data_IF_662464254901
#
_entry.id   IF_662464254901
#
_cell.length_a   1.000
_cell.length_b   1.000
_cell.length_c   1.000
_cell.angle_alpha   90.00
_cell.angle_beta   90.00
_cell.angle_gamma   90.00
#
_symmetry.space_group_name_H-M   'P 1'
#
loop_
_entity.id
_entity.type
_entity.pdbx_description
1 polymer ?
#
# COMPACT_ATOMS: atom_id res chain seq x y z
N UNK A 1 -1.13 0.48 -7.66
CA UNK A 1 -0.33 0.18 -6.85
C UNK A 1 -0.30 1.21 -5.87
N UNK A 2 0.01 1.21 -3.98
CA UNK A 2 0.48 1.91 -3.20
C UNK A 2 2.04 2.45 -3.36
N UNK A 3 2.09 3.57 -2.76
CA UNK A 3 3.80 4.10 -2.54
C UNK A 3 4.19 4.31 -4.04
N UNK A 4 3.93 4.56 -5.07
CA UNK A 4 4.56 4.11 -6.74
C UNK A 4 5.26 5.79 -6.21
N UNK A 5 5.86 6.53 -6.06
CA UNK A 5 6.42 7.54 -5.60
C UNK A 5 7.77 6.68 -4.85
N UNK A 6 7.64 6.19 -3.71
CA UNK A 6 8.53 5.32 -3.23
C UNK A 6 8.98 4.07 -4.29
N UNK A 7 8.94 3.75 -5.39
CA UNK A 7 9.26 2.43 -6.00
C UNK A 7 9.79 3.16 -6.83
N UNK A 8 9.91 4.60 -7.62
CA UNK A 8 10.49 5.48 -8.64
C UNK A 8 11.37 6.19 -8.06
N UNK A 9 11.82 6.45 -6.78
CA UNK A 9 13.06 7.14 -6.40
C UNK A 9 14.27 6.67 -6.58
N UNK A 10 15.23 7.10 -6.24
CA UNK A 10 16.36 6.28 -5.88
C UNK A 10 16.44 6.14 -4.55
N UNK A 11 17.33 5.25 -4.42
CA UNK A 11 17.31 4.48 -3.19
C UNK A 11 17.96 5.11 -1.91
N UNK A 12 17.66 5.65 -0.79
CA UNK A 12 17.68 6.53 0.17
C UNK A 12 18.51 5.55 1.01
N UNK A 13 19.66 6.87 1.27
CA UNK A 13 20.01 5.67 3.06
C UNK A 13 19.50 4.73 4.01
N UNK A 14 18.19 5.62 4.61
CA UNK A 14 17.43 5.43 5.51
C UNK A 14 16.09 5.19 4.78
N UNK A 15 15.15 4.36 4.62
CA UNK A 15 13.86 4.55 4.19
C UNK A 15 12.84 3.52 5.36
N UNK A 16 11.59 4.68 5.04
CA UNK A 16 10.63 4.24 5.84
C UNK A 16 9.16 4.13 5.22
N UNK A 17 8.55 3.24 4.88
CA UNK A 17 7.23 2.98 4.90
C UNK A 17 6.07 3.18 6.17
N UNK A 18 4.91 3.97 6.10
CA UNK A 18 3.99 3.90 6.86
C UNK A 18 2.57 4.14 6.59
N UNK A 19 2.13 2.99 7.31
CA UNK A 19 0.29 3.36 6.74
C UNK A 19 -0.41 2.95 7.87
N UNK A 20 -1.49 3.54 7.71
CA UNK A 20 -3.01 3.08 9.01
C UNK A 20 -3.05 1.72 8.63
N UNK A 21 -3.21 1.40 7.23
CA UNK A 21 -3.90 0.07 6.79
C UNK A 21 -2.79 -0.89 7.31
N UNK A 22 -3.67 -1.95 8.38
CA UNK A 22 -2.80 -2.78 8.98
C UNK A 22 -2.81 -4.26 8.03
N UNK A 23 -3.64 -4.01 7.14
CA UNK A 23 -3.78 -5.29 6.28
C UNK A 23 -2.65 -4.74 5.28
N UNK A 24 -2.03 -3.87 5.01
CA UNK A 24 -1.68 -3.08 4.12
C UNK A 24 0.41 -3.49 4.40
N UNK A 25 -0.03 -3.37 5.80
CA UNK A 25 1.10 -3.54 6.02
C UNK A 25 1.44 -5.14 6.42
N UNK A 26 0.82 -6.00 6.81
CA UNK A 26 1.04 -7.09 7.05
C UNK A 26 1.66 -7.62 5.48
N UNK A 27 1.14 -7.05 4.48
CA UNK A 27 1.16 -7.26 2.95
C UNK A 27 2.91 -7.38 3.20
N UNK A 28 2.98 -6.02 3.14
CA UNK A 28 4.57 -5.25 3.04
C UNK A 28 5.42 -6.28 3.67
N UNK A 29 5.13 -6.58 4.89
CA UNK A 29 5.85 -7.74 6.09
C UNK A 29 6.47 -8.63 5.31
N UNK A 30 5.59 -9.10 5.15
CA UNK A 30 4.74 -10.69 3.87
C UNK A 30 5.77 -10.94 3.10
N UNK A 31 5.90 -9.67 2.14
CA UNK A 31 6.54 -9.40 1.09
C UNK A 31 8.25 -9.58 1.38
N UNK A 32 8.61 -8.42 2.22
CA UNK A 32 9.80 -8.41 2.83
C UNK A 32 10.77 -9.98 3.37
N UNK A 33 9.66 -10.84 3.79
CA UNK A 33 10.60 -11.04 5.15
C UNK A 33 9.99 -13.09 4.46
N UNK A 34 9.39 -13.13 3.61
CA UNK A 34 8.25 -14.50 3.25
C UNK A 34 8.01 -14.18 1.79
N UNK A 35 8.73 -14.07 1.03
CA UNK A 35 8.30 -13.82 -0.54
C UNK A 35 7.64 -15.81 -0.79
N UNK A 36 7.91 -16.27 -0.86
CA UNK A 36 8.21 -17.99 -1.16
C UNK A 36 6.98 -18.23 -0.43
N UNK A 37 6.98 -18.32 0.33
CA UNK A 37 5.57 -18.61 1.46
C UNK A 37 4.45 -18.07 0.80
N UNK A 38 4.41 -16.46 0.42
CA UNK A 38 3.23 -15.94 -0.05
C UNK A 38 3.21 -16.06 -1.83
N UNK A 39 3.83 -16.40 -2.22
CA UNK A 39 3.92 -16.97 -3.90
C UNK A 39 3.02 -18.35 -3.80
N UNK A 40 3.57 -19.19 -2.88
CA UNK A 40 3.28 -20.37 -2.33
C UNK A 40 1.26 -20.62 -2.22
N UNK A 41 0.82 -19.28 -1.68
CA UNK A 41 -0.50 -19.51 -1.56
C UNK A 41 -1.36 -19.33 -3.22
N UNK A 42 -0.83 -19.09 -3.90
CA UNK A 42 -1.17 -18.88 -5.63
C UNK A 42 -0.92 -19.63 -6.91
N UNK A 43 -0.26 -20.74 -5.90
CA UNK A 43 0.45 -21.75 -7.56
C UNK A 43 -0.78 -22.85 -7.86
N UNK A 44 -2.23 -22.74 -6.61
CA UNK A 44 -3.09 -23.64 -7.94
C UNK A 44 -4.35 -22.72 -7.84
N UNK A 45 -4.16 -21.39 -7.68
CA UNK A 45 -5.40 -20.46 -7.20
C UNK A 45 -5.49 -20.09 -8.68
N UNK A 46 -6.94 -20.05 -8.89
CA UNK A 46 -7.69 -19.75 -10.00
C UNK A 46 -8.53 -18.09 -9.99
N UNK A 47 -8.40 -17.13 -10.75
CA UNK A 47 -9.71 -16.46 -11.06
C UNK A 47 -10.99 -16.58 -10.37
N UNK A 48 -11.62 -16.85 -9.24
CA UNK A 48 -13.39 -17.17 -9.28
C UNK A 48 -13.92 -16.21 -8.51
N UNK A 49 -15.51 -16.14 -9.21
CA UNK A 49 -15.81 -15.13 -7.91
C UNK A 49 -16.44 -15.67 -6.51
N UNK A 50 -17.02 -16.73 -6.78
CA UNK A 50 -17.05 -18.03 -5.36
C UNK A 50 -15.98 -17.68 -4.52
N UNK A 51 -14.54 -17.79 -5.26
CA UNK A 51 -13.33 -17.63 -4.31
C UNK A 51 -13.02 -16.63 -3.53
N UNK A 52 -13.28 -15.13 -4.26
CA UNK A 52 -13.33 -13.87 -4.06
C UNK A 52 -14.03 -13.58 -2.87
N UNK A 53 -15.39 -14.22 -3.09
CA UNK A 53 -16.18 -13.63 -1.59
C UNK A 53 -16.04 -14.81 -0.21
N UNK A 54 -15.95 -15.74 -0.35
CA UNK A 54 -14.94 -16.70 0.37
C UNK A 54 -13.96 -15.96 1.07
N UNK A 55 -12.68 -15.53 0.43
CA UNK A 55 -11.44 -14.66 1.02
C UNK A 55 -11.70 -13.55 1.43
N UNK A 56 -13.06 -12.99 0.84
CA UNK A 56 -13.40 -11.29 1.59
C UNK A 56 -13.80 -11.99 2.97
N UNK A 57 -14.89 -12.99 2.85
CA UNK A 57 -15.41 -13.31 4.25
C UNK A 57 -14.32 -13.89 5.36
N UNK A 58 -13.35 -14.17 4.80
CA UNK A 58 -12.58 -14.87 5.75
C UNK A 58 -11.18 -13.74 6.37
N UNK A 59 -10.92 -13.00 5.18
CA UNK A 59 -10.45 -11.35 5.56
C UNK A 59 -11.22 -10.62 6.70
N UNK A 60 -12.40 -10.62 6.16
CA UNK A 60 -13.12 -9.66 7.50
C UNK A 60 -13.29 -10.73 8.57
N UNK A 61 -13.58 -11.84 8.66
CA UNK A 61 -13.39 -12.84 10.40
C UNK A 61 -12.23 -12.95 10.95
N UNK A 62 -11.15 -12.61 10.20
CA UNK A 62 -9.53 -12.77 11.46
C UNK A 62 -9.46 -14.10 11.55
N UNK A 63 -8.46 -14.31 12.36
CA UNK A 63 -8.09 -15.79 12.39
C UNK A 63 -7.03 -16.78 11.76
N UNK A 64 -6.30 -15.33 10.89
CA UNK A 64 -5.55 -16.06 9.70
C UNK A 64 -3.99 -15.53 10.05
N UNK A 65 -3.15 -16.65 9.42
CA UNK A 65 -1.84 -16.11 9.77
C UNK A 65 -1.24 -14.69 8.54
N UNK A 66 -0.24 -14.26 9.48
CA UNK A 66 -0.02 -12.78 8.64
C UNK A 66 0.24 -13.25 7.11
N UNK A 67 0.75 -14.34 6.55
CA UNK A 67 0.98 -14.88 5.44
C UNK A 67 -0.41 -15.19 4.39
N UNK A 68 -0.84 -15.71 5.29
CA UNK A 68 -2.68 -15.87 4.58
C UNK A 68 -3.55 -14.50 4.68
N UNK A 69 -3.41 -13.87 5.63
CA UNK A 69 -4.21 -12.56 5.45
C UNK A 69 -3.45 -11.31 4.56
N UNK A 70 -2.01 -11.91 3.95
CA UNK A 70 -1.62 -10.94 3.48
C UNK A 70 -2.22 -11.23 1.76
N UNK A 71 -2.13 -12.47 1.20
CA UNK A 71 -2.62 -13.63 0.43
C UNK A 71 -3.85 -12.74 0.09
N UNK A 72 -4.99 -13.22 1.24
CA UNK A 72 -6.22 -12.78 0.70
C UNK A 72 -6.16 -11.19 0.53
N UNK A 73 -5.88 -10.60 1.23
CA UNK A 73 -5.80 -9.07 1.05
C UNK A 73 -5.32 -8.94 -0.51
N UNK A 74 -3.69 -9.37 -0.62
CA UNK A 74 -3.47 -9.47 -2.27
C UNK A 74 -4.45 -9.61 -3.45
N UNK A 75 -4.96 -10.54 -3.97
CA UNK A 75 -5.88 -11.33 -4.49
C UNK A 75 -7.72 -10.73 -4.55
N UNK A 76 -7.91 -10.23 -3.49
CA UNK A 76 -8.85 -9.23 -3.34
C UNK A 76 -8.56 -7.86 -3.79
N UNK A 77 -7.98 -7.58 -3.71
CA UNK A 77 -6.71 -5.96 -4.56
C UNK A 77 -6.89 -6.07 -5.91
N UNK A 78 -6.73 -7.37 -6.54
CA UNK A 78 -6.11 -7.58 -7.53
C UNK A 78 -7.28 -8.11 -8.44
N UNK A 79 -8.57 -8.39 -7.77
CA UNK A 79 -9.35 -8.98 -8.45
C UNK A 79 -10.92 -7.70 -8.28
N UNK A 80 -10.42 -6.97 -7.18
CA UNK A 80 -11.76 -5.34 -7.05
C UNK A 80 -12.02 -5.34 -8.20
N UNK A 81 -12.58 -4.47 -8.30
CA UNK A 81 -13.14 -3.83 -9.19
C UNK A 81 -12.92 -2.33 -9.20
N UNK A 82 -11.91 -1.35 -9.82
CA UNK A 82 -11.27 -0.14 -9.21
C UNK A 82 -10.50 -0.62 -8.18
N UNK A 83 -9.94 -1.45 -7.50
CA UNK A 83 -8.88 -1.76 -6.58
C UNK A 83 -9.73 -1.23 -5.06
N UNK A 84 -10.95 -1.23 -4.75
CA UNK A 84 -11.34 -0.42 -3.91
C UNK A 84 -10.68 -1.03 -2.59
N UNK A 85 -10.45 -0.82 -1.60
CA UNK A 85 -10.48 -1.11 -0.16
C UNK A 85 -11.50 -1.37 0.29
N UNK A 86 -12.82 -0.83 0.49
CA UNK A 86 -13.73 -0.44 1.59
C UNK A 86 -14.88 -1.03 0.06
N UNK A 87 -16.26 -2.06 0.18
CA UNK A 87 -16.86 -2.26 -0.51
C UNK A 87 -16.59 -3.09 -1.62
N UNK A 88 -15.49 -3.70 -1.37
CA UNK A 88 -15.15 -4.93 -2.43
C UNK A 88 -15.61 -5.74 -3.24
N UNK A 89 -15.87 -5.52 -4.46
CA UNK A 89 -16.68 -5.86 -5.59
C UNK A 89 -16.09 -6.90 -6.64
N UNK A 90 -15.92 -7.93 -7.08
CA UNK A 90 -15.33 -8.71 -8.31
C UNK A 90 -15.81 -8.07 -9.37
N UNK A 91 -14.69 -7.69 -9.85
CA UNK A 91 -14.60 -6.85 -11.01
C UNK A 91 -14.54 -8.07 -12.43
N UNK A 92 -14.89 -7.75 -13.39
CA UNK A 92 -15.73 -8.30 -14.74
C UNK A 92 -14.86 -7.34 -15.62
N UNK A 93 -13.75 -7.65 -16.49
CA UNK A 93 -13.49 -7.21 -17.67
C UNK A 93 -13.48 -8.16 -18.98
N UNK A 94 -14.55 -8.07 -19.49
CA UNK A 94 -14.63 -9.22 -20.58
C UNK A 94 -13.50 -8.94 -21.53
N UNK A 95 -13.02 -8.17 -22.27
CA UNK A 95 -11.84 -7.87 -23.05
C UNK A 95 -10.56 -8.76 -22.57
N UNK A 96 -10.30 -8.85 -21.35
CA UNK A 96 -8.95 -9.14 -20.40
C UNK A 96 -9.02 -10.20 -19.77
N UNK A 97 -7.79 -10.80 -19.80
CA UNK A 97 -7.22 -11.70 -19.01
C UNK A 97 -7.58 -12.11 -18.00
N UNK A 98 -8.11 -12.54 -17.10
CA UNK A 98 -8.01 -12.27 -15.06
C UNK A 98 -6.57 -11.79 -14.70
N UNK A 99 -6.59 -10.70 -13.78
CA UNK A 99 -5.04 -10.15 -13.43
C UNK A 99 -4.58 -11.08 -12.32
N UNK A 100 -4.84 -12.27 -12.22
CA UNK A 100 -4.59 -13.08 -11.38
C UNK A 100 -3.45 -14.26 -12.32
N UNK A 101 -2.43 -14.05 -12.11
CA UNK A 101 -1.40 -15.23 -12.96
C UNK A 101 0.12 -15.39 -12.60
N UNK A 102 0.28 -16.39 -12.27
CA UNK A 102 1.64 -16.62 -10.87
C UNK A 102 2.48 -16.36 -11.47
N UNK A 103 3.00 -16.23 -12.54
CA UNK A 103 4.33 -16.26 -13.22
C UNK A 103 4.56 -14.65 -13.34
N UNK A 104 3.60 -14.12 -13.53
CA UNK A 104 3.67 -12.55 -13.62
C UNK A 104 3.40 -12.14 -12.36
N UNK A 105 2.94 -12.43 -11.49
CA UNK A 105 2.76 -12.00 -10.33
C UNK A 105 4.62 -12.23 -9.26
N UNK A 106 5.18 -13.43 -9.48
CA UNK A 106 6.72 -13.80 -9.20
C UNK A 106 7.19 -12.83 -9.78
N UNK A 107 7.33 -12.43 -11.13
CA UNK A 107 8.22 -11.67 -11.55
C UNK A 107 8.19 -10.04 -10.61
N UNK A 108 6.84 -9.42 -10.56
CA UNK A 108 5.99 -8.29 -10.35
C UNK A 108 6.54 -7.98 -8.49
N UNK A 109 6.78 -9.35 -7.97
CA UNK A 109 6.84 -9.45 -6.27
C UNK A 109 8.06 -9.29 -6.16
N UNK A 110 8.96 -10.32 -7.01
CA UNK A 110 10.72 -10.53 -6.68
C UNK A 110 11.20 -8.77 -6.50
N UNK A 111 10.70 -8.36 -7.70
CA UNK A 111 11.00 -6.75 -7.62
C UNK A 111 10.74 -5.89 -6.38
N UNK A 112 9.59 -6.13 -6.13
CA UNK A 112 8.93 -5.38 -4.76
C UNK A 112 9.96 -5.93 -3.98
N UNK A 113 10.14 -7.05 -3.05
CA UNK A 113 10.69 -8.11 -2.43
C UNK A 113 12.12 -7.22 -2.34
N UNK A 114 13.35 -7.21 -3.61
CA UNK A 114 14.27 -6.58 -3.66
C UNK A 114 14.14 -5.09 -3.16
N UNK A 115 13.38 -4.48 -3.53
CA UNK A 115 13.60 -2.85 -3.17
C UNK A 115 12.88 -3.18 -1.68
N UNK A 116 12.30 -3.93 -0.85
CA UNK A 116 12.32 -3.35 0.36
C UNK A 116 12.80 -4.27 1.38
N UNK A 117 13.95 -4.69 1.04
CA UNK A 117 14.82 -5.18 1.93
C UNK A 117 15.57 -4.59 3.13
N UNK A 118 16.06 -3.62 2.85
CA UNK A 118 16.41 -2.13 3.41
C UNK A 118 15.41 -1.20 4.07
N UNK A 119 13.95 -1.81 4.02
CA UNK A 119 12.62 -0.49 4.59
C UNK A 119 12.25 -0.83 5.57
N UNK A 120 12.64 -0.09 6.41
CA UNK A 120 11.53 -0.23 7.52
C UNK A 120 10.15 0.25 7.90
N UNK A 121 9.01 -0.37 7.89
CA UNK A 121 7.61 -0.67 7.50
C UNK A 121 7.02 0.02 9.13
N UNK A 122 6.46 0.53 8.97
CA UNK A 122 5.36 0.97 10.77
C UNK A 122 4.09 1.33 10.07
N UNK A 123 3.37 0.88 11.40
CA UNK A 123 2.20 0.96 11.82
C UNK A 123 1.78 2.13 12.37
N UNK A 124 2.31 3.09 11.86
CA UNK A 124 1.47 4.41 13.09
C UNK A 124 0.61 5.21 12.76
N UNK A 125 0.06 6.39 13.43
CA UNK A 125 -0.53 7.54 13.40
C UNK A 125 0.24 8.04 12.80
N UNK A 126 -0.14 9.02 11.33
CA UNK A 126 0.75 10.14 10.83
C UNK A 126 1.48 11.09 11.62
N UNK A 127 1.04 11.47 12.52
CA UNK A 127 1.24 12.27 13.53
C UNK A 127 2.95 12.02 14.26
N UNK A 128 1.99 10.74 14.83
CA UNK A 128 3.68 10.06 15.82
C UNK A 128 4.80 9.50 14.50
N UNK A 129 4.55 8.81 13.37
CA UNK A 129 5.21 9.06 12.29
C UNK A 129 6.36 10.14 12.21
N UNK A 130 5.37 11.23 11.89
CA UNK A 130 6.48 12.45 11.44
C UNK A 130 6.83 12.82 12.85
N UNK A 131 6.67 13.03 14.33
CA UNK A 131 7.60 13.49 15.26
C UNK A 131 8.37 12.14 15.53
N UNK A 132 8.70 10.96 15.49
CA UNK A 132 9.87 10.35 15.41
C UNK A 132 10.98 10.35 14.20
N UNK A 133 10.37 10.63 12.75
CA UNK A 133 11.30 10.36 11.83
C UNK A 133 11.93 11.98 11.11
N UNK A 134 11.00 12.35 12.21
CA UNK A 134 11.29 14.36 11.85
C UNK A 134 12.76 14.79 11.85
N UNK A 135 13.63 14.68 10.93
CA UNK A 135 15.33 15.23 11.46
C UNK A 135 16.09 15.60 10.87
N UNK A 136 16.48 16.64 10.12
CA UNK A 136 17.35 17.41 9.71
C UNK A 136 18.01 16.60 8.13
N UNK A 137 17.30 16.61 6.91
CA UNK A 137 17.59 15.98 6.26
C UNK A 137 16.56 14.62 5.59
N UNK A 138 15.70 14.50 6.34
CA UNK A 138 14.36 13.87 6.31
C UNK A 138 13.70 14.51 4.99
N UNK A 139 13.30 13.65 4.22
CA UNK A 139 12.21 14.04 2.92
C UNK A 139 11.02 13.36 3.44
N UNK A 140 10.03 14.10 3.72
CA UNK A 140 8.57 12.94 3.85
C UNK A 140 7.82 13.34 2.66
N UNK A 141 7.08 12.01 2.00
CA UNK A 141 6.21 12.02 1.03
C UNK A 141 5.25 11.93 1.97
N UNK A 142 4.06 12.82 1.50
CA UNK A 142 2.55 12.26 2.42
C UNK A 142 1.36 12.76 1.18
N UNK A 143 0.62 11.35 0.92
CA UNK A 143 -0.09 11.31 -0.26
C UNK A 143 -1.63 10.86 0.92
N UNK A 144 -1.98 11.80 2.04
CA UNK A 144 -3.20 11.96 2.45
C UNK A 144 -4.24 11.45 1.56
N UNK A 145 -5.97 10.89 2.34
CA UNK A 145 -6.99 10.37 1.55
C UNK A 145 -7.55 11.45 0.86
N UNK A 146 -7.90 11.97 -0.63
CA UNK A 146 -8.49 13.20 -0.54
C UNK A 146 -10.00 13.52 0.19
N UNK A 147 -9.91 14.99 0.63
CA UNK A 147 -11.18 15.26 0.80
C UNK A 147 -12.33 14.75 0.70
N UNK A 148 -13.37 14.11 0.85
CA UNK A 148 -14.57 13.20 1.12
C UNK A 148 -14.81 12.41 -0.02
N UNK A 149 -13.34 11.74 -0.16
CA UNK A 149 -13.22 10.79 -1.35
C UNK A 149 -14.14 9.66 -0.70
N UNK A 150 -14.84 8.69 -1.21
CA UNK A 150 -15.71 7.33 -0.73
C UNK A 150 -15.25 6.21 -0.52
N UNK A 151 -13.35 6.08 -1.23
CA UNK A 151 -12.62 5.24 -1.31
C UNK A 151 -11.70 4.80 -0.61
N UNK A 152 -11.63 5.47 0.54
CA UNK A 152 -10.33 5.74 1.73
C UNK A 152 -10.84 4.18 2.83
N UNK A 153 -10.18 3.76 3.13
CA UNK A 153 -10.52 2.88 4.51
C UNK A 153 -10.92 4.28 5.80
N UNK A 154 -9.46 4.48 6.26
CA UNK A 154 -9.26 5.78 6.89
C UNK A 154 -9.22 6.90 6.21
N UNK A 155 -10.36 7.83 7.03
CA UNK A 155 -10.78 9.26 6.06
C UNK A 155 -10.09 10.47 6.76
N UNK A 156 -9.05 11.42 6.89
CA UNK A 156 -8.75 12.63 7.41
C UNK A 156 -9.80 13.17 7.83
N UNK A 157 -10.19 14.15 9.24
CA UNK A 157 -11.18 14.91 9.43
C UNK A 157 -10.18 16.36 8.97
N UNK A 158 -11.12 17.42 8.64
CA UNK A 158 -10.52 18.73 8.21
C UNK A 158 -9.55 19.62 9.00
N UNK A 159 -9.34 19.03 10.08
CA UNK A 159 -8.41 19.48 11.29
C UNK A 159 -7.00 18.99 11.00
N UNK A 160 -6.85 17.64 10.29
CA UNK A 160 -5.62 16.62 9.88
C UNK A 160 -5.16 17.34 8.75
N UNK A 161 -6.05 17.68 7.49
CA UNK A 161 -5.69 18.42 6.69
C UNK A 161 -5.00 19.82 6.80
N UNK A 162 -5.53 20.81 7.60
CA UNK A 162 -4.91 21.79 7.82
C UNK A 162 -3.30 21.98 8.72
N UNK A 163 -3.13 20.14 9.65
CA UNK A 163 -2.20 19.92 10.26
C UNK A 163 -0.97 19.56 9.19
N UNK A 164 -1.58 18.42 8.13
CA UNK A 164 -0.85 17.94 6.83
C UNK A 164 0.04 19.15 6.06
N UNK A 165 -1.10 20.13 5.99
CA UNK A 165 -0.52 20.96 4.99
C UNK A 165 0.37 21.86 5.99
N UNK A 166 0.05 22.00 7.33
CA UNK A 166 1.01 22.50 7.78
C UNK A 166 2.46 22.12 8.18
N UNK A 167 2.26 20.90 8.25
CA UNK A 167 3.56 19.81 8.78
C UNK A 167 4.54 20.50 7.31
N UNK A 168 3.67 20.13 6.13
CA UNK A 168 4.36 20.38 4.70
C UNK A 168 4.99 22.01 4.44
N UNK A 169 4.19 22.92 5.17
CA UNK A 169 4.56 24.35 4.82
C UNK A 169 5.64 24.14 6.04
N UNK A 170 5.84 23.82 6.95
CA UNK A 170 6.61 24.09 8.64
C UNK A 170 8.33 23.60 8.16
N UNK A 171 8.26 22.55 7.74
CA UNK A 171 9.48 22.07 7.13
C UNK A 171 10.57 22.86 6.27
N UNK A 172 10.68 24.28 6.89
CA UNK A 172 11.67 24.83 6.78
C UNK A 172 12.82 24.86 6.84
N UNK A 173 13.48 23.76 6.63
CA UNK A 173 14.74 23.79 5.32
C UNK A 173 14.74 22.20 4.65
N UNK A 174 13.45 20.91 5.14
CA UNK A 174 13.42 19.61 5.02
C UNK A 174 12.01 20.01 3.48
N UNK A 175 13.03 19.61 2.07
CA UNK A 175 11.79 19.66 1.63
C UNK A 175 10.69 18.63 1.50
N UNK A 176 9.52 18.80 1.71
CA UNK A 176 8.16 17.97 1.16
C UNK A 176 7.77 18.00 -0.04
N UNK A 177 7.35 17.19 -0.43
CA UNK A 177 6.59 16.72 -1.85
C UNK A 177 4.92 16.75 -1.51
N UNK A 178 3.83 16.97 -1.65
CA UNK A 178 2.30 16.78 -2.20
C UNK A 178 2.04 16.07 -3.46
N UNK A 179 1.60 15.21 -3.48
CA UNK A 179 0.91 15.25 -5.14
C UNK A 179 0.67 16.28 -5.85
N UNK A 180 0.39 17.59 -5.35
CA UNK A 180 -0.10 18.68 -5.94
C UNK A 180 1.52 19.24 -6.95
N UNK A 181 2.41 19.20 -6.36
CA UNK A 181 3.82 19.59 -6.51
C UNK A 181 4.43 18.49 -7.57
N UNK A 182 4.06 18.05 -7.67
CA UNK A 182 4.77 16.80 -8.87
C UNK A 182 4.70 17.02 -10.13
N UNK A 183 3.48 17.64 -10.32
CA UNK A 183 3.19 18.21 -12.02
C UNK A 183 4.10 19.07 -12.76
N UNK A 184 4.78 19.92 -11.96
CA UNK A 184 5.85 20.82 -12.47
C UNK A 184 7.33 20.47 -12.08
N UNK A 185 7.75 19.21 -12.32
CA UNK A 185 8.86 18.80 -11.65
C UNK A 185 9.48 17.78 -12.30
N UNK A 186 8.83 16.84 -13.40
CA UNK A 186 9.50 16.35 -13.87
C UNK A 186 9.00 16.25 -15.57
N UNK A 187 8.77 17.87 -16.46
CA UNK A 187 8.96 17.53 -17.43
C UNK A 187 10.63 17.53 -17.40
#
# INVERSE_FOLDING_TARGET
MAAWVFFKKTISKYEVINDLDSDLVVFYRVLQNHLEEFLRQFKWLLSSREWFEDWKRQQDAGGLTDIQRAARYYYLQRLCFGGRVKGRVFGTAPMHNPRINLLRMEEELSAVHLRLVGVSIEHLSWDDFIRRYDKPGTLFYCDPPYYKAPSYAHNLELSDYNSTFGVTLRLSPCRSLTSRHIAERFQ
#
